data_IF_317963419218
#
_entry.id   IF_317963419218
#
_cell.length_a   1.000
_cell.length_b   1.000
_cell.length_c   1.000
_cell.angle_alpha   90.00
_cell.angle_beta   90.00
_cell.angle_gamma   90.00
#
_symmetry.space_group_name_H-M   'P 1'
#
loop_
_entity.id
_entity.type
_entity.pdbx_description
1 polymer ?
#
# COMPACT_ATOMS: atom_id res chain seq x y z
N UNK A 1 -27.52 29.63 5.25
CA UNK A 1 -26.56 29.07 4.27
C UNK A 1 -25.50 29.08 5.09
N UNK A 2 -24.92 27.44 5.25
CA UNK A 2 -23.89 26.69 5.37
C UNK A 2 -22.58 27.42 4.10
N UNK A 3 -21.36 27.61 5.30
CA UNK A 3 -20.39 28.46 4.09
C UNK A 3 -19.90 27.35 3.04
N UNK A 4 -19.94 27.60 1.94
CA UNK A 4 -19.56 26.40 0.89
C UNK A 4 -17.76 26.65 1.65
N UNK A 5 -17.48 25.48 1.87
CA UNK A 5 -15.97 25.42 2.19
C UNK A 5 -15.80 24.97 0.64
N UNK A 6 -14.45 25.81 0.54
CA UNK A 6 -14.12 25.83 -0.83
C UNK A 6 -13.15 24.42 -0.57
N UNK A 7 -13.00 24.19 -2.10
CA UNK A 7 -12.44 23.06 -2.89
C UNK A 7 -10.75 23.17 -2.20
N UNK A 8 -10.51 22.04 -1.67
CA UNK A 8 -8.71 21.96 -1.20
C UNK A 8 -8.61 20.66 -1.94
N UNK A 9 -6.80 20.82 -2.31
CA UNK A 9 -6.15 19.93 -2.94
C UNK A 9 -6.60 18.70 -2.43
N UNK A 10 -6.39 18.38 -0.41
CA UNK A 10 -6.54 17.76 0.03
C UNK A 10 -8.24 17.05 -0.34
N UNK A 11 -9.58 17.99 0.04
CA UNK A 11 -10.47 16.88 -0.37
C UNK A 11 -10.94 16.59 -2.03
N UNK A 12 -10.31 17.70 -3.27
CA UNK A 12 -10.22 17.09 -4.45
C UNK A 12 -9.30 15.23 -4.25
N UNK A 13 -8.23 15.24 -3.70
CA UNK A 13 -7.58 13.94 -3.73
C UNK A 13 -8.36 13.01 -3.16
N UNK A 14 -9.04 13.08 -1.38
CA UNK A 14 -9.63 12.36 -1.17
C UNK A 14 -10.77 12.03 -1.60
N UNK A 15 -11.99 12.89 -2.35
CA UNK A 15 -13.05 12.57 -3.43
C UNK A 15 -12.96 11.78 -4.84
N UNK A 16 -11.30 11.77 -5.25
CA UNK A 16 -10.92 10.93 -6.28
C UNK A 16 -10.58 9.15 -5.53
N UNK A 17 -10.05 9.31 -4.68
CA UNK A 17 -9.48 8.08 -3.30
C UNK A 17 -11.24 7.21 -3.45
N UNK A 18 -12.15 8.06 -2.83
CA UNK A 18 -13.61 7.27 -2.81
C UNK A 18 -14.01 6.95 -4.17
N UNK A 19 -13.94 8.09 -5.38
CA UNK A 19 -14.57 7.51 -6.53
C UNK A 19 -13.72 6.08 -7.03
N UNK A 20 -12.70 6.45 -7.04
CA UNK A 20 -11.71 5.17 -7.14
C UNK A 20 -12.44 3.39 -6.75
N UNK A 21 -12.52 3.89 -5.79
CA UNK A 21 -13.24 2.47 -4.94
C UNK A 21 -14.64 2.36 -5.61
N UNK A 22 -15.11 3.27 -6.27
CA UNK A 22 -16.87 2.73 -6.48
C UNK A 22 -16.50 2.60 -8.13
N UNK A 23 -16.04 2.99 -9.12
CA UNK A 23 -15.63 2.86 -10.14
C UNK A 23 -14.13 2.02 -10.89
N UNK A 24 -13.33 1.98 -9.88
CA UNK A 24 -12.43 1.15 -10.58
C UNK A 24 -11.06 2.32 -10.87
N UNK A 25 -9.95 1.92 -10.36
CA UNK A 25 -8.69 2.59 -10.54
C UNK A 25 -8.08 3.42 -11.99
N UNK A 26 -8.26 2.84 -12.98
CA UNK A 26 -8.32 2.77 -14.56
C UNK A 26 -9.28 3.69 -15.12
N UNK A 27 -10.28 3.57 -14.61
CA UNK A 27 -11.51 4.60 -15.21
C UNK A 27 -11.86 6.10 -14.67
N UNK A 28 -10.40 6.27 -13.69
CA UNK A 28 -10.91 7.74 -13.17
C UNK A 28 -10.12 8.50 -14.61
N UNK A 29 -10.64 9.89 -14.31
CA UNK A 29 -10.71 10.70 -15.15
C UNK A 29 -10.74 12.15 -14.68
N UNK A 30 -10.65 13.08 -14.94
CA UNK A 30 -10.71 14.62 -14.28
C UNK A 30 -12.10 14.24 -14.65
N UNK A 31 -12.68 14.73 -15.82
CA UNK A 31 -14.47 14.86 -15.78
C UNK A 31 -14.84 14.11 -14.50
N UNK A 32 -14.44 12.59 -14.46
CA UNK A 32 -15.90 11.93 -13.62
C UNK A 32 -15.66 12.30 -12.38
N UNK A 33 -14.40 13.06 -11.52
CA UNK A 33 -14.01 13.89 -10.95
C UNK A 33 -14.59 14.89 -10.64
N UNK A 34 -14.36 16.03 -11.65
CA UNK A 34 -15.43 17.27 -11.41
C UNK A 34 -16.52 16.90 -11.05
N UNK A 35 -17.65 15.97 -12.00
CA UNK A 35 -18.89 15.95 -11.91
C UNK A 35 -19.41 15.04 -10.22
N UNK A 36 -18.07 14.36 -9.54
CA UNK A 36 -18.70 13.84 -8.36
C UNK A 36 -18.31 15.24 -7.51
N UNK A 37 -17.33 16.21 -7.43
CA UNK A 37 -17.31 17.40 -6.50
C UNK A 37 -18.55 18.16 -6.77
N UNK A 38 -18.97 18.46 -8.12
CA UNK A 38 -19.88 19.30 -8.36
C UNK A 38 -19.43 20.66 -8.97
N UNK A 39 -18.26 20.52 -9.76
CA UNK A 39 -17.56 21.40 -10.22
C UNK A 39 -16.84 21.43 -11.30
N UNK A 40 -16.83 22.60 -12.55
CA UNK A 40 -16.46 22.64 -13.97
C UNK A 40 -14.81 21.54 -13.76
N UNK A 41 -14.55 20.99 -15.28
CA UNK A 41 -13.23 20.32 -15.01
C UNK A 41 -12.15 21.59 -15.20
N UNK A 42 -11.95 22.74 -15.63
CA UNK A 42 -11.15 23.80 -15.28
C UNK A 42 -10.75 24.08 -13.67
N UNK A 43 -11.63 24.10 -12.99
CA UNK A 43 -11.40 24.33 -11.68
C UNK A 43 -10.25 23.51 -10.73
N UNK A 44 -10.58 21.81 -11.57
CA UNK A 44 -9.52 20.97 -11.02
C UNK A 44 -8.36 21.47 -11.17
N UNK A 45 -7.42 22.23 -11.97
CA UNK A 45 -6.80 22.58 -12.63
C UNK A 45 -5.63 23.84 -11.79
N UNK A 46 -6.07 23.85 -10.49
CA UNK A 46 -5.93 24.93 -9.40
C UNK A 46 -5.35 23.55 -8.34
N UNK A 47 -5.94 22.92 -8.62
CA UNK A 47 -5.79 21.75 -7.45
C UNK A 47 -3.94 20.26 -7.81
N UNK A 48 -4.86 20.25 -9.14
CA UNK A 48 -4.20 18.66 -9.80
C UNK A 48 -3.42 19.13 -11.11
N UNK A 49 -2.15 19.07 -11.63
CA UNK A 49 -1.53 19.69 -12.68
C UNK A 49 -2.73 18.49 -13.92
N UNK A 50 -3.28 17.44 -13.79
CA UNK A 50 -3.90 16.74 -15.11
C UNK A 50 -3.99 15.10 -13.85
N UNK A 51 -4.47 14.46 -15.31
CA UNK A 51 -4.47 13.14 -14.75
C UNK A 51 -3.53 12.41 -13.99
N UNK A 52 -2.18 12.21 -14.65
CA UNK A 52 -1.16 12.05 -14.22
C UNK A 52 -0.82 12.09 -12.29
N UNK A 53 -0.91 13.40 -12.55
CA UNK A 53 -0.63 13.98 -11.32
C UNK A 53 -1.84 13.70 -10.19
N UNK A 54 -2.96 13.58 -10.64
CA UNK A 54 -4.23 13.03 -9.38
C UNK A 54 -3.72 11.57 -9.21
N UNK A 55 -3.57 10.69 -10.13
CA UNK A 55 -3.31 9.55 -10.00
C UNK A 55 -2.26 8.89 -9.41
N UNK A 56 -1.11 10.20 -9.16
CA UNK A 56 -0.23 9.97 -8.53
C UNK A 56 -0.58 10.38 -6.59
N UNK A 57 -1.14 11.27 -6.68
CA UNK A 57 -1.60 11.44 -4.97
C UNK A 57 -2.50 10.96 -4.75
N UNK A 58 -3.35 10.30 -4.87
CA UNK A 58 -3.77 8.76 -4.64
C UNK A 58 -3.81 8.36 -4.41
N UNK A 59 -2.37 7.27 -5.40
CA UNK A 59 -1.50 6.45 -4.29
C UNK A 59 -0.55 6.57 -3.59
N UNK A 60 -0.39 8.14 -3.55
CA UNK A 60 0.76 8.19 -2.01
C UNK A 60 -0.50 8.44 -1.14
N UNK A 61 -1.70 9.14 -1.01
CA UNK A 61 -2.96 8.79 -0.21
C UNK A 61 -3.44 7.08 0.25
N UNK A 62 -3.14 6.50 -0.63
CA UNK A 62 -3.49 5.03 -0.12
C UNK A 62 -2.38 4.37 0.68
N UNK A 63 -1.03 5.13 0.03
CA UNK A 63 0.12 4.34 0.46
C UNK A 63 0.19 4.57 2.18
N UNK A 64 -0.06 6.33 2.50
CA UNK A 64 -0.21 6.46 3.54
C UNK A 64 -1.18 5.91 4.75
N UNK A 65 -2.83 5.55 3.96
CA UNK A 65 -3.60 5.13 4.69
C UNK A 65 -3.14 3.53 5.30
N UNK A 66 -2.13 2.98 4.13
CA UNK A 66 -1.97 1.58 4.59
C UNK A 66 -0.57 1.35 5.74
N UNK A 67 -0.03 2.75 5.12
CA UNK A 67 0.78 2.70 6.29
C UNK A 67 0.78 3.28 7.45
N UNK A 68 -0.27 3.77 8.08
CA UNK A 68 -1.20 4.26 8.91
C UNK A 68 -1.81 2.98 9.92
N UNK A 69 -2.77 2.20 9.27
CA UNK A 69 -3.02 0.83 9.69
C UNK A 69 -2.22 0.00 9.88
N UNK A 70 -0.84 -0.32 9.22
CA UNK A 70 0.48 -1.42 9.68
C UNK A 70 0.86 -0.75 10.87
N UNK A 71 1.54 0.46 10.83
CA UNK A 71 1.62 1.46 11.78
C UNK A 71 1.07 1.17 13.09
N UNK A 72 -0.14 1.26 13.16
CA UNK A 72 -0.88 1.05 14.54
C UNK A 72 -1.03 -0.27 14.87
N UNK A 73 -0.97 -1.36 13.79
CA UNK A 73 -1.07 -2.75 14.22
C UNK A 73 0.30 -3.37 14.46
N UNK A 74 1.53 -3.20 14.78
CA UNK A 74 2.57 -3.35 15.18
C UNK A 74 3.32 -2.68 16.10
N UNK A 75 2.71 -1.07 16.61
CA UNK A 75 2.91 -1.05 17.45
C UNK A 75 2.89 -1.35 18.98
N UNK A 76 4.34 -1.82 19.53
CA UNK A 76 4.35 -2.27 20.78
C UNK A 76 4.80 -4.13 20.77
N UNK A 77 4.73 -4.37 19.08
CA UNK A 77 5.16 -5.97 19.22
C UNK A 77 6.59 -5.88 18.45
N UNK A 78 7.29 -7.01 18.14
CA UNK A 78 8.33 -7.25 17.62
C UNK A 78 8.38 -8.80 17.12
N UNK A 79 9.26 -9.43 16.04
CA UNK A 79 9.58 -10.75 15.80
C UNK A 79 8.17 -11.02 15.51
N UNK A 80 7.83 -12.27 15.39
CA UNK A 80 6.81 -12.83 14.96
C UNK A 80 5.28 -12.39 15.43
N UNK A 81 4.96 -11.61 16.20
CA UNK A 81 3.67 -11.12 16.36
C UNK A 81 3.65 -9.40 15.69
N UNK A 82 4.70 -9.22 15.54
CA UNK A 82 4.74 -7.63 14.74
C UNK A 82 4.35 -8.24 13.04
N UNK A 83 5.26 -9.29 12.69
CA UNK A 83 4.78 -9.87 11.68
C UNK A 83 3.56 -9.77 10.74
N UNK A 84 2.90 -11.00 11.93
CA UNK A 84 1.71 -11.58 11.89
C UNK A 84 0.99 -9.68 11.99
N UNK A 85 0.79 -9.04 12.90
CA UNK A 85 0.07 -8.07 12.55
C UNK A 85 0.51 -6.78 11.37
N UNK A 86 1.66 -7.15 10.92
CA UNK A 86 1.90 -6.19 9.77
C UNK A 86 1.10 -6.95 8.52
N UNK A 87 1.09 -8.18 7.87
CA UNK A 87 0.46 -9.07 7.30
C UNK A 87 -0.80 -8.69 7.27
N UNK A 88 -1.82 -9.12 8.23
CA UNK A 88 -2.98 -8.90 8.63
C UNK A 88 -3.76 -8.04 8.24
N UNK A 89 -2.75 -6.72 8.61
CA UNK A 89 -3.36 -4.97 7.87
C UNK A 89 -2.88 -4.94 6.37
N UNK A 90 -1.89 -5.37 6.04
CA UNK A 90 -1.83 -5.04 4.93
C UNK A 90 -2.99 -5.81 4.24
N UNK A 91 -3.03 -7.30 4.61
CA UNK A 91 -4.15 -8.03 3.70
C UNK A 91 -5.36 -7.63 3.85
N UNK A 92 -6.01 -7.17 5.11
CA UNK A 92 -6.99 -5.85 5.44
C UNK A 92 -7.48 -4.76 4.38
N UNK A 93 -6.39 -3.94 4.57
CA UNK A 93 -6.37 -3.02 3.63
C UNK A 93 -6.59 -3.50 1.92
N UNK A 94 -5.99 -3.92 1.63
CA UNK A 94 -6.35 -4.80 0.16
C UNK A 94 -7.44 -5.54 -0.34
N UNK A 95 -8.66 -5.93 1.24
CA UNK A 95 -9.56 -6.58 0.53
C UNK A 95 -10.53 -6.12 0.75
N UNK A 96 -10.64 -4.91 1.70
CA UNK A 96 -11.66 -3.29 2.06
C UNK A 96 -11.26 -3.06 0.93
N UNK A 97 -9.92 -2.27 0.35
CA UNK A 97 -9.62 -1.41 -0.58
C UNK A 97 -8.85 -1.90 -1.70
N UNK A 98 -9.76 -2.54 -2.66
CA UNK A 98 -8.66 -3.57 -3.78
C UNK A 98 -8.37 -2.53 -5.12
N UNK A 99 -8.71 -1.14 -5.18
CA UNK A 99 -8.76 -0.33 -6.57
C UNK A 99 -7.80 0.72 -6.08
N UNK A 100 -8.28 1.36 -4.75
CA UNK A 100 -7.76 2.22 -3.92
C UNK A 100 -5.98 1.17 -3.64
N UNK A 101 -5.82 0.55 -3.39
CA UNK A 101 -4.75 -0.16 -3.13
C UNK A 101 -3.91 -0.46 -4.42
N UNK A 102 -4.89 -0.70 -5.73
CA UNK A 102 -4.33 -0.87 -7.19
C UNK A 102 -3.61 0.86 -7.65
N UNK A 103 -3.91 1.60 -6.81
CA UNK A 103 -3.31 3.33 -7.03
C UNK A 103 -1.95 2.60 -6.75
N UNK A 104 -1.35 2.05 -5.57
CA UNK A 104 -0.07 1.94 -5.21
C UNK A 104 0.82 1.43 -6.52
N UNK A 105 0.12 0.67 -6.56
CA UNK A 105 0.91 -0.30 -8.22
C UNK A 105 1.42 0.36 -9.42
N UNK A 106 1.37 2.14 -9.70
CA UNK A 106 1.40 2.61 -10.78
C UNK A 106 3.01 3.06 -10.81
N UNK A 107 3.65 2.88 -11.85
CA UNK A 107 4.81 3.29 -12.29
C UNK A 107 5.11 5.07 -11.72
N UNK A 108 6.25 5.46 -10.96
CA UNK A 108 6.33 6.90 -10.31
C UNK A 108 7.59 7.06 -10.82
N UNK A 109 7.78 8.59 -11.17
CA UNK A 109 9.33 9.24 -11.07
C UNK A 109 9.81 8.57 -9.68
N UNK A 110 10.84 8.01 -9.97
CA UNK A 110 11.80 8.23 -8.76
C UNK A 110 12.12 9.86 -7.95
N UNK A 111 12.59 10.38 -9.14
CA UNK A 111 13.11 11.35 -9.10
C UNK A 111 12.01 12.74 -8.29
N UNK A 112 10.84 12.55 -8.59
CA UNK A 112 9.47 13.23 -8.12
C UNK A 112 9.20 13.24 -6.55
N UNK A 113 8.97 11.38 -6.53
CA UNK A 113 8.62 10.80 -5.42
C UNK A 113 9.41 10.79 -4.07
N UNK A 114 10.89 10.89 -4.39
CA UNK A 114 11.98 10.46 -3.59
C UNK A 114 11.74 10.96 -2.25
N UNK A 115 11.32 11.95 -1.59
CA UNK A 115 10.94 12.90 -0.09
C UNK A 115 9.59 12.78 -0.01
N UNK A 116 8.95 11.53 -0.99
CA UNK A 116 7.10 11.85 -0.40
C UNK A 116 7.48 10.56 1.29
N UNK A 117 6.64 11.60 2.22
CA UNK A 117 6.85 10.74 3.32
C UNK A 117 5.76 9.30 3.44
N UNK A 118 4.74 8.94 2.79
CA UNK A 118 4.18 8.10 2.64
C UNK A 118 4.81 6.42 2.34
N UNK A 119 5.92 7.14 0.95
CA UNK A 119 7.23 6.30 0.35
C UNK A 119 8.00 5.63 1.51
N UNK A 120 8.35 6.97 2.04
CA UNK A 120 9.76 6.93 3.08
C UNK A 120 9.19 5.82 4.19
N UNK A 121 7.95 6.30 4.97
CA UNK A 121 7.59 4.99 6.08
C UNK A 121 7.24 4.10 5.62
N UNK A 122 6.77 3.50 4.17
CA UNK A 122 6.41 2.27 3.84
C UNK A 122 7.92 1.32 4.48
N UNK A 123 8.80 2.36 3.67
CA UNK A 123 10.41 1.48 4.02
C UNK A 123 10.93 1.58 5.20
N UNK A 124 10.37 2.54 6.30
CA UNK A 124 10.93 2.56 8.10
C UNK A 124 10.36 1.17 8.77
N UNK A 125 8.65 1.34 8.13
CA UNK A 125 7.94 0.09 8.62
C UNK A 125 8.51 -1.06 8.53
N UNK A 126 8.73 -1.60 7.27
CA UNK A 126 9.22 -2.64 6.58
C UNK A 126 10.96 -3.05 7.54
N UNK A 127 11.16 -1.96 7.40
CA UNK A 127 13.38 -2.39 8.01
C UNK A 127 12.87 -2.69 8.93
N UNK A 128 12.18 -2.02 10.15
CA UNK A 128 11.58 -2.01 11.48
C UNK A 128 11.03 -3.30 11.98
N UNK A 129 10.34 -3.65 11.10
CA UNK A 129 9.76 -4.70 10.84
C UNK A 129 11.16 -6.28 10.76
N UNK A 130 12.15 -6.01 9.86
CA UNK A 130 12.85 -6.66 9.20
C UNK A 130 14.47 -6.80 10.35
N UNK A 131 14.26 -5.53 11.21
CA UNK A 131 15.46 -5.58 12.68
C UNK A 131 15.20 -6.56 13.65
N UNK A 132 14.06 -7.06 13.72
CA UNK A 132 13.80 -7.86 14.45
C UNK A 132 14.05 -9.30 14.38
N UNK A 133 14.34 -9.34 13.60
CA UNK A 133 15.02 -10.93 12.47
C UNK A 133 16.81 -10.87 12.63
N UNK A 134 17.11 -9.63 12.96
CA UNK A 134 18.46 -9.49 12.42
C UNK A 134 19.12 -9.83 11.49
N UNK A 135 18.54 -9.65 10.18
CA UNK A 135 18.88 -9.29 9.36
C UNK A 135 20.13 -8.09 8.35
N UNK A 136 21.19 -8.20 7.97
CA UNK A 136 22.00 -7.19 7.61
C UNK A 136 21.25 -6.53 6.43
N UNK A 137 21.90 -5.46 5.71
CA UNK A 137 21.04 -4.00 4.66
C UNK A 137 20.63 -5.15 3.70
N UNK A 138 21.89 -6.13 2.77
CA UNK A 138 21.43 -6.67 1.77
C UNK A 138 20.89 -8.21 2.26
N UNK A 139 20.32 -8.45 3.00
CA UNK A 139 19.75 -9.18 3.33
C UNK A 139 17.83 -8.86 3.65
N UNK A 140 17.96 -7.75 4.40
CA UNK A 140 17.04 -7.05 4.77
C UNK A 140 16.26 -6.65 3.35
N UNK A 141 17.12 -6.22 2.37
CA UNK A 141 16.29 -5.82 1.04
C UNK A 141 15.76 -7.26 0.38
N UNK A 142 16.12 -8.23 0.31
CA UNK A 142 15.87 -8.84 0.12
C UNK A 142 14.56 -10.05 0.39
N UNK A 143 14.67 -9.62 1.98
CA UNK A 143 13.24 -10.58 2.97
C UNK A 143 12.26 -9.41 2.29
N UNK A 144 12.73 -7.79 2.52
CA UNK A 144 11.65 -6.77 2.08
C UNK A 144 10.88 -7.17 0.77
N UNK A 145 11.37 -7.51 -0.22
CA UNK A 145 11.04 -7.82 -1.74
C UNK A 145 10.06 -9.43 -1.47
N UNK A 146 10.77 -10.36 -0.54
CA UNK A 146 9.89 -11.81 -0.06
C UNK A 146 8.88 -10.95 0.05
N UNK A 147 8.35 -9.99 1.40
CA UNK A 147 7.57 -9.90 1.56
C UNK A 147 6.61 -9.42 1.62
N UNK A 148 7.10 -8.25 0.49
CA UNK A 148 6.30 -7.12 -0.46
C UNK A 148 5.23 -8.55 -1.73
N UNK A 149 6.22 -9.54 -1.97
CA UNK A 149 5.59 -10.09 -3.19
C UNK A 149 5.19 -11.23 -2.91
N UNK A 150 4.75 -11.66 -1.56
CA UNK A 150 4.40 -12.70 -1.01
C UNK A 150 2.50 -11.72 -0.76
N UNK A 151 2.59 -10.78 0.08
CA UNK A 151 1.46 -10.26 0.55
C UNK A 151 0.66 -9.64 -0.73
N UNK A 152 1.59 -8.80 -1.66
CA UNK A 152 0.83 -8.25 -2.68
C UNK A 152 0.01 -9.60 -3.60
N UNK A 153 0.91 -10.36 -3.89
CA UNK A 153 0.44 -11.63 -4.57
C UNK A 153 -0.92 -12.13 -3.75
N UNK A 154 -0.86 -12.73 -2.53
CA UNK A 154 -1.61 -13.45 -2.64
C UNK A 154 -3.42 -12.40 -1.69
N UNK A 155 -2.84 -11.17 -1.27
CA UNK A 155 -4.20 -10.34 -1.14
C UNK A 155 -4.72 -9.76 -2.69
N UNK A 156 -4.11 -9.24 -3.55
CA UNK A 156 -4.48 -9.17 -4.81
C UNK A 156 -5.16 -10.50 -5.64
N UNK A 157 -4.43 -11.69 -5.27
CA UNK A 157 -5.02 -13.12 -6.16
C UNK A 157 -6.79 -13.20 -5.29
N UNK A 158 -6.54 -13.26 -3.61
CA UNK A 158 -7.96 -13.21 -2.99
C UNK A 158 -8.68 -12.16 -3.59
N UNK A 159 -9.01 -11.04 -3.64
CA UNK A 159 -9.45 -10.06 -3.68
C UNK A 159 -10.67 -9.65 -5.42
N UNK A 160 -9.77 -10.39 -6.32
CA UNK A 160 -9.96 -10.93 -7.55
C UNK A 160 -10.47 -11.91 -7.48
N UNK A 161 -10.67 -12.98 -6.70
CA UNK A 161 -11.46 -14.44 -6.80
C UNK A 161 -10.58 -15.67 -7.37
N UNK A 162 -9.20 -15.08 -7.49
CA UNK A 162 -8.04 -15.70 -8.07
C UNK A 162 -7.79 -17.22 -7.48
N UNK A 163 -8.65 -17.89 -6.05
CA UNK A 163 -7.87 -19.08 -5.36
C UNK A 163 -9.55 -19.37 -5.64
N UNK A 164 -9.80 -20.24 -6.89
CA UNK A 164 -10.38 -21.19 -6.82
C UNK A 164 -10.22 -22.73 -6.44
N UNK A 165 -10.39 -22.42 -5.40
CA UNK A 165 -10.06 -24.52 -4.32
C UNK A 165 -11.33 -24.23 -3.47
N UNK A 166 -11.15 -25.54 -2.48
CA UNK A 166 -12.20 -25.47 -1.89
C UNK A 166 -12.26 -24.92 0.03
N UNK A 167 -10.49 -24.60 0.07
CA UNK A 167 -10.03 -24.13 0.96
C UNK A 167 -10.31 -22.49 1.10
N UNK A 168 -10.82 -22.32 2.09
CA UNK A 168 -10.58 -20.67 2.17
C UNK A 168 -9.02 -20.24 1.92
N UNK A 169 -9.03 -18.64 1.20
CA UNK A 169 -7.66 -17.95 1.83
C UNK A 169 -7.45 -17.27 2.88
N UNK A 170 -8.55 -17.33 3.50
CA UNK A 170 -8.47 -17.10 5.37
C UNK A 170 -7.78 -18.33 6.16
N UNK A 171 -7.95 -19.32 5.72
CA UNK A 171 -7.91 -20.80 6.44
C UNK A 171 -5.89 -20.52 5.58
N UNK A 172 -5.80 -20.22 4.94
CA UNK A 172 -4.11 -20.59 4.40
C UNK A 172 -3.25 -19.59 4.88
N UNK A 173 -3.96 -18.33 4.94
CA UNK A 173 -3.11 -17.03 4.85
C UNK A 173 -1.72 -17.12 6.62
N UNK A 174 -2.03 -17.99 7.68
CA UNK A 174 -1.74 -17.99 8.90
C UNK A 174 -1.03 -18.71 8.61
N UNK A 175 -1.01 -20.06 8.11
CA UNK A 175 0.10 -20.92 7.42
C UNK A 175 1.23 -20.25 6.53
N UNK A 176 1.08 -19.27 5.62
CA UNK A 176 1.80 -18.26 4.53
C UNK A 176 2.22 -17.71 5.77
N UNK A 177 1.96 -17.15 6.87
CA UNK A 177 2.68 -15.89 7.85
C UNK A 177 3.64 -16.75 8.64
N UNK A 178 2.93 -17.68 8.97
CA UNK A 178 3.89 -18.73 9.60
C UNK A 178 5.43 -19.27 8.79
N UNK A 179 5.27 -19.63 7.74
CA UNK A 179 6.06 -20.09 6.85
C UNK A 179 6.96 -18.83 6.85
N UNK A 180 6.93 -17.38 6.64
CA UNK A 180 7.49 -16.65 5.58
C UNK A 180 8.18 -16.31 7.83
N UNK A 181 7.62 -16.69 8.51
CA UNK A 181 8.28 -16.02 9.94
C UNK A 181 9.47 -17.08 9.88
N UNK A 182 9.44 -18.10 9.94
CA UNK A 182 10.11 -18.99 9.95
C UNK A 182 11.36 -19.20 8.58
N UNK A 183 11.00 -18.69 7.79
CA UNK A 183 12.30 -18.61 5.90
C UNK A 183 13.11 -17.21 7.15
N UNK A 184 12.04 -15.72 7.62
CA UNK A 184 12.93 -14.38 8.44
C UNK A 184 13.64 -15.08 8.97
N UNK A 185 13.38 -16.30 10.42
CA UNK A 185 14.44 -16.26 11.74
C UNK A 185 15.49 -17.37 10.87
N UNK A 186 15.20 -18.24 9.84
CA UNK A 186 16.52 -19.28 9.11
C UNK A 186 17.17 -18.65 7.99
N UNK A 187 17.18 -17.21 8.08
CA UNK A 187 17.16 -16.50 6.50
C UNK A 187 18.86 -17.10 6.01
N UNK A 188 19.27 -17.42 4.90
CA UNK A 188 20.19 -17.70 4.68
C UNK A 188 21.34 -17.13 4.41
N UNK A 189 22.24 -16.94 5.00
CA UNK A 189 23.42 -15.54 5.21
C UNK A 189 24.46 -15.91 3.51
N UNK A 190 24.66 -14.96 3.09
CA UNK A 190 25.60 -14.96 2.22
C UNK A 190 27.13 -14.98 2.89
N UNK A 191 27.71 -16.23 2.68
CA UNK A 191 29.31 -15.89 2.98
C UNK A 191 29.89 -14.54 1.81
N UNK A 192 30.25 -13.68 2.37
CA UNK A 192 31.00 -12.96 1.45
C UNK A 192 31.92 -13.61 0.75
N UNK A 193 31.17 -13.85 -0.40
CA UNK A 193 33.10 -14.29 -1.38
C UNK A 193 33.77 -12.98 -1.19
N UNK A 194 34.92 -13.67 -1.00
CA UNK A 194 36.05 -12.81 -0.66
C UNK A 194 36.30 -12.52 -2.45
N UNK A 195 37.05 -11.02 -2.54
CA UNK A 195 36.77 -10.30 -4.07
C UNK A 195 38.50 -10.75 -4.48
#
# INVERSE_FOLDING_TARGET
MSPRVGLTTERVVGAAAELVDEIGFEKLTLSALAKRVGVKDPSLYVHVRGLQDLRVRVALLASAELNERIGAAVLGRSGREALVAFADAYRAYVLEYPERYAATQIRMDPAEVADEPALLRSVELTAALLRGYGLGESEGLDAARLLRSTFHGFATLESAGGFAHSRSPGDSWPHIVEALHQTLSNWPRYQDSPA
#
